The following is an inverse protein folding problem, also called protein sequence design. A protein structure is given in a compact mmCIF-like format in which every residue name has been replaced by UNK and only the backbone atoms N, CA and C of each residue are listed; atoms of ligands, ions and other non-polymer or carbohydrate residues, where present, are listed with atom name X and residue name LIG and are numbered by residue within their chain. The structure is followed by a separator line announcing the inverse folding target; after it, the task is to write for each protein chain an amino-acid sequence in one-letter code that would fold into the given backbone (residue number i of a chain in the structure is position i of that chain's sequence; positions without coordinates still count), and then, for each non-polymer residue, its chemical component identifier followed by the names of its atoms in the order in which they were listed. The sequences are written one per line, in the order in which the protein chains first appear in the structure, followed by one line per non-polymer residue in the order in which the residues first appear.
data_IF_746556180994
#
_entry.id   IF_746556180994
#
_cell.length_a   1.000
_cell.length_b   1.000
_cell.length_c   1.000
_cell.angle_alpha   90.00
_cell.angle_beta   90.00
_cell.angle_gamma   90.00
#
_symmetry.space_group_name_H-M   'P 1'
#
loop_
_entity.id
_entity.type
_entity.pdbx_description
1 polymer ?
#
# COMPACT_ATOMS: atom_id res chain seq x y z
N UNK A 1 17.20 -13.99 10.68
CA UNK A 1 16.63 -12.95 10.04
C UNK A 1 15.31 -13.10 10.06
N UNK A 2 14.00 -11.85 11.04
CA UNK A 2 13.01 -12.39 10.94
C UNK A 2 12.03 -12.46 9.87
N UNK A 3 11.37 -13.50 9.81
CA UNK A 3 10.17 -13.65 8.54
C UNK A 3 9.59 -12.41 7.93
N UNK A 4 10.42 -11.91 6.81
CA UNK A 4 9.65 -10.57 6.21
C UNK A 4 8.19 -10.98 5.76
N UNK A 5 6.81 -10.11 5.92
CA UNK A 5 5.64 -10.62 5.88
C UNK A 5 5.07 -9.58 4.74
N UNK A 6 4.03 -9.72 4.81
CA UNK A 6 3.33 -9.42 3.54
C UNK A 6 1.82 -8.73 4.30
N UNK A 7 1.40 -7.10 3.98
CA UNK A 7 0.60 -7.00 4.27
C UNK A 7 -0.40 -6.31 3.23
N UNK A 8 -1.69 -6.19 3.53
CA UNK A 8 -2.77 -5.62 2.48
C UNK A 8 -3.33 -4.25 3.61
N UNK A 9 -3.31 -3.39 3.20
CA UNK A 9 -3.94 -2.48 3.92
C UNK A 9 -5.05 -1.51 2.89
N UNK A 10 -6.05 -1.21 3.32
CA UNK A 10 -7.25 -0.49 3.06
C UNK A 10 -6.69 1.05 3.05
N UNK A 11 -6.61 1.82 1.51
CA UNK A 11 -6.08 2.97 1.55
C UNK A 11 -7.32 3.85 2.90
N UNK A 12 -8.35 3.90 2.10
CA UNK A 12 -9.69 4.66 2.15
C UNK A 12 -9.63 6.07 1.96
N UNK A 13 -9.97 7.06 2.91
CA UNK A 13 -9.83 8.22 2.54
C UNK A 13 -8.86 8.89 2.50
N UNK A 14 -7.49 8.33 2.99
CA UNK A 14 -6.19 8.80 2.81
C UNK A 14 -5.86 8.89 2.00
N UNK A 15 -6.55 7.82 0.73
CA UNK A 15 -6.27 7.68 -0.73
C UNK A 15 -7.13 8.64 -1.59
N UNK A 16 -8.51 8.73 -1.08
CA UNK A 16 -9.34 8.93 -1.92
C UNK A 16 -9.24 10.61 -2.17
N UNK A 17 -8.92 11.16 -0.85
CA UNK A 17 -8.60 12.49 -0.83
C UNK A 17 -7.05 12.93 -1.51
N UNK A 18 -7.06 13.89 -2.80
CA UNK A 18 -5.51 14.11 -2.73
C UNK A 18 -4.44 15.09 -1.69
N UNK A 19 -5.39 15.46 -0.78
CA UNK A 19 -4.35 16.45 0.68
C UNK A 19 -4.32 15.25 1.36
N UNK A 20 -4.59 14.07 1.78
CA UNK A 20 -4.54 13.15 2.58
C UNK A 20 -3.33 12.00 1.95
N UNK A 21 -3.11 11.78 0.54
CA UNK A 21 -2.74 10.73 -0.24
C UNK A 21 -0.95 11.25 -0.02
N UNK A 22 -0.67 11.05 1.71
CA UNK A 22 0.69 10.78 1.59
C UNK A 22 1.48 9.82 0.97
N UNK A 23 1.19 9.20 -0.04
CA UNK A 23 1.83 8.08 -0.58
C UNK A 23 2.53 8.93 -1.79
N UNK A 24 1.73 10.00 -2.66
CA UNK A 24 2.27 10.40 -3.22
C UNK A 24 2.67 12.02 -3.03
N UNK A 25 1.90 11.94 -2.04
CA UNK A 25 2.56 13.77 -1.39
C UNK A 25 3.60 13.56 -0.35
N UNK A 26 4.83 13.33 -0.88
CA UNK A 26 5.94 12.93 0.16
C UNK A 26 5.71 13.71 1.35
N UNK A 27 6.51 13.41 2.80
CA UNK A 27 6.61 14.26 3.22
C UNK A 27 7.96 14.34 3.60
N UNK A 28 8.40 15.65 3.98
CA UNK A 28 10.09 16.01 4.19
C UNK A 28 10.36 14.96 5.39
N UNK A 29 11.89 14.98 5.42
CA UNK A 29 12.46 14.34 6.21
C UNK A 29 12.54 15.24 7.38
N UNK A 30 12.81 16.02 7.38
CA UNK A 30 12.66 17.34 8.57
C UNK A 30 11.70 17.31 9.45
N UNK A 31 10.52 17.02 8.51
CA UNK A 31 9.61 16.76 9.64
C UNK A 31 8.98 15.86 10.18
N UNK A 32 9.40 14.90 9.44
CA UNK A 32 9.19 13.36 10.16
C UNK A 32 10.45 13.23 11.82
N UNK A 33 11.30 13.78 11.02
CA UNK A 33 12.55 13.79 12.30
C UNK A 33 11.98 14.37 13.32
N UNK A 34 11.59 15.71 13.28
CA UNK A 34 10.77 16.95 13.91
C UNK A 34 9.79 16.21 15.04
N UNK A 35 8.95 15.76 14.16
CA UNK A 35 7.68 14.78 14.98
C UNK A 35 8.45 13.68 15.93
N UNK A 36 8.72 12.64 15.27
CA UNK A 36 9.19 11.69 16.04
C UNK A 36 10.45 11.72 17.33
N UNK A 37 11.31 12.91 17.09
CA UNK A 37 12.19 13.13 17.78
C UNK A 37 11.82 13.04 19.35
N UNK A 38 10.23 13.58 19.53
CA UNK A 38 10.36 13.44 21.26
C UNK A 38 9.57 11.53 21.31
N UNK A 39 9.22 11.47 20.81
CA UNK A 39 8.47 9.99 20.81
C UNK A 39 9.00 8.99 20.75
N UNK A 40 10.51 9.35 19.45
CA UNK A 40 10.99 8.04 19.30
C UNK A 40 12.66 7.98 19.20
N UNK A 41 13.54 7.14 19.57
CA UNK A 41 15.28 7.02 19.97
C UNK A 41 15.90 6.70 19.42
N UNK A 42 15.32 6.20 18.32
CA UNK A 42 16.35 5.45 17.36
C UNK A 42 15.71 5.95 15.70
N UNK A 43 15.96 6.66 14.68
CA UNK A 43 15.43 7.37 13.54
C UNK A 43 16.70 7.14 12.93
N UNK A 44 17.99 6.32 12.86
CA UNK A 44 19.37 6.11 11.72
C UNK A 44 18.65 6.33 10.56
N UNK A 45 17.74 5.40 10.50
CA UNK A 45 17.58 4.85 8.99
C UNK A 45 16.78 5.90 8.44
N UNK A 46 16.09 6.76 8.76
CA UNK A 46 15.77 8.60 8.04
C UNK A 46 16.97 9.23 8.21
N UNK A 47 17.76 9.55 8.61
CA UNK A 47 18.34 10.33 9.06
C UNK A 47 19.94 10.24 8.48
N UNK A 48 20.19 9.10 8.14
CA UNK A 48 21.37 8.67 7.34
C UNK A 48 20.74 8.47 5.59
N UNK A 49 19.60 8.38 5.43
CA UNK A 49 18.90 7.91 4.03
C UNK A 49 19.44 9.20 2.73
N UNK A 50 19.78 9.22 1.96
CA UNK A 50 19.66 10.27 0.95
C UNK A 50 18.29 11.07 0.16
N UNK A 51 17.11 10.09 0.56
CA UNK A 51 16.26 10.65 0.38
C UNK A 51 15.51 12.29 1.47
N UNK A 52 15.13 13.09 0.69
CA UNK A 52 14.96 14.33 1.22
C UNK A 52 13.20 13.83 1.69
N UNK A 53 12.47 13.30 1.37
CA UNK A 53 11.08 13.11 1.70
C UNK A 53 10.63 11.74 1.16
N UNK A 54 9.51 11.47 2.41
CA UNK A 54 9.31 9.63 2.33
C UNK A 54 7.63 9.84 2.39
N UNK A 55 7.76 8.70 1.27
CA UNK A 55 6.07 8.37 1.33
C UNK A 55 5.57 7.62 3.22
N UNK A 56 4.38 8.00 3.30
CA UNK A 56 3.85 7.65 4.76
C UNK A 56 2.46 7.11 4.68
N UNK A 57 2.21 5.90 5.43
CA UNK A 57 1.00 5.65 5.83
C UNK A 57 0.99 5.41 7.55
N UNK A 58 -0.20 5.10 7.67
CA UNK A 58 -0.69 5.25 9.00
C UNK A 58 -2.15 4.12 9.33
N UNK A 59 -1.60 3.32 10.84
CA UNK A 59 -2.51 2.30 10.56
C UNK A 59 -2.90 2.55 12.68
N UNK A 60 -4.31 2.15 12.97
CA UNK A 60 -4.92 2.41 14.25
C UNK A 60 -4.24 1.33 15.04
N UNK A 61 -4.36 2.00 16.22
CA UNK A 61 -3.73 0.80 17.50
C UNK A 61 -5.18 0.30 17.77
N UNK A 62 -6.38 0.44 17.70
CA UNK A 62 -7.28 -0.46 17.65
C UNK A 62 -7.71 -1.58 16.56
N UNK A 63 -6.41 -1.50 15.54
CA UNK A 63 -6.62 -2.60 14.36
C UNK A 63 -6.26 -4.03 15.57
N UNK A 64 -7.23 -4.64 15.55
CA UNK A 64 -7.31 -6.24 16.09
C UNK A 64 -7.00 -7.16 14.75
N UNK A 65 -6.24 -6.97 13.96
CA UNK A 65 -5.40 -7.71 13.01
C UNK A 65 -4.48 -7.61 13.03
N UNK A 66 -3.90 -6.15 13.42
CA UNK A 66 -2.23 -5.86 13.39
C UNK A 66 -1.92 -5.42 14.97
N UNK A 67 -2.92 -5.90 15.99
CA UNK A 67 -2.30 -5.90 17.31
C UNK A 67 -1.52 -6.95 17.41
N UNK A 68 -1.68 -7.99 17.13
CA UNK A 68 -1.17 -9.20 17.57
C UNK A 68 -0.02 -9.59 16.28
N UNK A 69 0.35 -9.17 15.08
CA UNK A 69 0.81 -9.50 13.88
C UNK A 69 1.25 -7.65 13.36
N UNK A 70 2.07 -6.71 14.38
CA UNK A 70 2.23 -5.90 13.81
C UNK A 70 3.37 -5.42 12.43
N UNK A 71 3.18 -5.10 11.46
CA UNK A 71 4.27 -4.86 10.49
C UNK A 71 5.71 -4.13 11.22
N UNK A 72 6.61 -4.43 10.87
CA UNK A 72 8.14 -4.32 11.04
C UNK A 72 8.92 -3.67 9.62
N UNK A 73 10.12 -3.55 10.08
CA UNK A 73 10.65 -3.33 9.00
C UNK A 73 11.42 -4.15 7.97
N UNK A 74 11.76 -3.76 7.14
CA UNK A 74 12.11 -4.74 5.31
C UNK A 74 10.27 -5.82 5.28
N UNK A 75 8.77 -5.23 5.97
CA UNK A 75 7.99 -6.09 5.23
C UNK A 75 7.48 -5.20 4.18
N UNK A 76 6.69 -6.04 3.02
CA UNK A 76 6.03 -5.41 2.31
C UNK A 76 4.49 -4.95 2.53
N UNK A 77 4.21 -4.00 1.76
CA UNK A 77 2.89 -3.31 2.02
C UNK A 77 2.07 -3.58 0.95
N UNK A 78 0.84 -3.81 0.57
CA UNK A 78 0.39 -3.45 -0.51
C UNK A 78 -0.92 -2.44 -0.33
N UNK A 79 -1.08 -1.44 -0.33
CA UNK A 79 -2.00 -0.60 -0.15
C UNK A 79 -3.26 -0.28 -1.02
N UNK A 80 -4.76 -0.44 -1.08
CA UNK A 80 -5.60 -1.28 -2.06
C UNK A 80 -6.78 0.22 -1.69
N UNK A 81 -7.57 0.22 -2.96
CA UNK A 81 -8.33 1.36 -2.96
C UNK A 81 -9.18 0.86 -3.64
N UNK A 82 -10.93 1.23 -3.56
CA UNK A 82 -11.86 1.11 -4.14
C UNK A 82 -12.11 -0.73 -4.92
N UNK A 83 -11.33 -1.46 -5.19
CA UNK A 83 -11.10 -2.84 -5.26
C UNK A 83 -9.92 -3.38 -6.52
N UNK A 84 -9.48 -2.49 -6.40
CA UNK A 84 -7.78 -2.62 -6.68
C UNK A 84 -6.66 -2.24 -5.58
N UNK A 85 -5.65 -3.48 -6.19
CA UNK A 85 -4.35 -2.87 -5.40
C UNK A 85 -3.89 -1.50 -6.48
N UNK A 86 -2.93 -0.33 -5.58
CA UNK A 86 -2.61 0.83 -5.59
C UNK A 86 -1.39 1.39 -5.79
N UNK A 87 -0.94 0.61 -4.37
CA UNK A 87 0.81 0.92 -4.08
C UNK A 87 1.14 -0.52 -3.90
N UNK A 88 2.73 -0.63 -4.14
CA UNK A 88 3.60 -1.78 -3.34
C UNK A 88 4.19 -0.83 -2.78
N UNK A 89 5.16 -1.18 -1.46
CA UNK A 89 5.94 -0.56 -0.80
C UNK A 89 6.77 -1.18 0.00
N UNK A 90 7.92 -0.94 0.31
CA UNK A 90 9.03 -1.66 1.93
C UNK A 90 8.56 -0.66 2.55
N UNK A 91 8.82 -1.38 3.99
CA UNK A 91 8.46 -0.65 5.34
C UNK A 91 10.19 -0.23 5.65
N UNK A 92 10.69 0.97 5.38
CA UNK A 92 12.05 1.30 6.00
C UNK A 92 11.72 1.06 7.62
N UNK A 93 11.04 1.88 8.19
CA UNK A 93 10.54 2.37 9.29
C UNK A 93 9.65 2.18 9.78
N UNK A 94 8.97 1.53 11.20
CA UNK A 94 7.75 1.58 12.18
C UNK A 94 8.19 2.73 12.91
N UNK A 95 7.29 3.40 13.43
CA UNK A 95 6.98 4.60 14.65
C UNK A 95 5.79 4.87 15.15
N UNK A 96 5.88 4.96 16.51
CA UNK A 96 4.93 5.67 16.97
C UNK A 96 4.93 6.90 17.17
N UNK A 97 3.56 7.52 16.80
CA UNK A 97 3.96 8.67 16.81
C UNK A 97 1.98 9.61 17.08
N UNK A 98 1.98 10.37 17.66
CA UNK A 98 0.27 11.48 17.24
C UNK A 98 0.42 12.39 17.26
N UNK A 99 1.71 12.77 17.24
CA UNK A 99 2.32 14.34 16.46
C UNK A 99 1.95 13.94 14.80
N UNK A 100 2.03 13.15 14.29
CA UNK A 100 2.64 13.11 12.98
C UNK A 100 0.73 13.21 12.44
N UNK A 101 -0.38 12.75 12.98
CA UNK A 101 -1.39 12.76 12.69
C UNK A 101 -2.11 13.61 12.20
N UNK A 102 -1.10 15.02 12.21
CA UNK A 102 -1.62 16.58 11.61
C UNK A 102 -1.28 16.05 10.17
N UNK A 103 -0.96 15.12 9.66
CA UNK A 103 -0.55 15.03 8.13
C UNK A 103 -2.11 13.93 7.16
N UNK A 104 -2.72 13.95 8.54
CA UNK A 104 -3.67 12.97 7.81
C UNK A 104 -5.42 13.87 8.77
N UNK A 105 -5.07 15.32 8.49
CA UNK A 105 -5.60 15.81 9.08
C UNK A 105 -6.23 16.25 10.90
N UNK A 106 -5.28 15.60 11.29
CA UNK A 106 -5.55 15.70 12.86
C UNK A 106 -6.10 14.37 13.34
N UNK A 107 -6.26 13.67 13.14
CA UNK A 107 -7.24 12.49 12.81
C UNK A 107 -6.07 11.46 14.22
N UNK A 108 -7.51 11.02 15.68
CA UNK A 108 -6.66 11.21 16.50
C UNK A 108 -6.16 9.27 17.24
N UNK A 109 -7.10 8.48 16.27
CA UNK A 109 -6.74 7.19 16.45
C UNK A 109 -6.12 7.13 14.17
N UNK A 110 -4.52 6.31 15.02
CA UNK A 110 -3.56 5.99 13.96
C UNK A 110 -1.98 6.14 14.48
N UNK A 111 -1.93 5.46 16.02
CA UNK A 111 -1.07 5.77 16.27
C UNK A 111 0.49 5.50 15.86
N UNK A 112 0.20 4.24 15.12
CA UNK A 112 1.37 3.49 14.53
C UNK A 112 1.77 4.47 13.08
N UNK A 113 2.81 4.40 12.12
CA UNK A 113 3.32 5.19 11.18
C UNK A 113 4.14 4.00 10.41
N UNK A 114 4.45 4.05 9.29
CA UNK A 114 4.63 3.17 8.51
C UNK A 114 5.18 4.78 7.23
N UNK A 115 6.88 4.41 7.56
CA UNK A 115 7.42 5.43 6.29
C UNK A 115 8.01 4.23 5.29
N UNK A 116 8.02 4.46 4.16
CA UNK A 116 8.38 3.53 2.89
C UNK A 116 9.49 3.84 2.12
N UNK A 117 10.14 3.19 1.66
CA UNK A 117 11.35 3.37 0.33
C UNK A 117 10.29 1.68 -0.75
N UNK A 118 10.83 2.61 -1.87
CA UNK A 118 10.86 1.22 -3.25
C UNK A 118 9.09 1.21 -3.09
N UNK A 119 8.83 2.65 -3.11
CA UNK A 119 6.90 2.61 -3.40
C UNK A 119 6.99 2.86 -5.00
N UNK A 120 6.00 1.84 -5.25
CA UNK A 120 5.88 2.05 -6.97
C UNK A 120 4.10 1.91 -6.97
N UNK A 121 3.69 2.89 -7.33
CA UNK A 121 2.47 2.68 -7.93
C UNK A 121 2.14 1.80 -8.62
N UNK A 122 1.28 0.71 -9.21
CA UNK A 122 0.22 -0.24 -9.65
C UNK A 122 -0.95 -0.38 -9.70
N UNK A 123 -1.30 -0.87 -10.69
CA UNK A 123 -2.94 -0.91 -10.80
C UNK A 123 -3.85 -2.61 -11.51
N UNK A 124 -3.99 -2.91 -10.08
CA UNK A 124 -4.47 -4.35 -10.21
C UNK A 124 -5.78 -4.36 -9.85
N UNK A 125 -6.89 -4.83 -10.44
CA UNK A 125 -8.03 -4.90 -9.96
C UNK A 125 -8.67 -6.15 -9.43
N UNK A 126 -10.02 -6.30 -8.88
CA UNK A 126 -9.92 -6.95 -7.90
C UNK A 126 -11.33 -8.29 -9.27
N UNK A 127 -11.79 -9.22 -9.83
CA UNK A 127 -12.18 -9.28 -11.13
C UNK A 127 -13.25 -9.45 -10.83
N UNK A 128 -13.71 -10.50 -9.29
CA UNK A 128 -15.02 -11.00 -8.35
C UNK A 128 -15.72 -9.95 -7.83
N UNK A 129 -15.51 -8.77 -7.88
CA UNK A 129 -15.99 -8.16 -7.54
C UNK A 129 -17.28 -6.97 -8.42
N UNK A 130 -17.57 -7.81 -9.66
CA UNK A 130 -18.29 -7.49 -10.51
C UNK A 130 -18.95 -6.49 -11.15
N UNK A 131 -17.34 -5.61 -11.25
CA UNK A 131 -17.14 -4.51 -11.77
C UNK A 131 -17.18 -4.46 -13.12
N UNK A 132 -17.66 -3.19 -13.74
CA UNK A 132 -17.99 -3.15 -15.10
C UNK A 132 -16.92 -2.65 -15.96
N UNK A 133 -16.65 -2.50 -17.62
CA UNK A 133 -15.73 -1.94 -17.94
C UNK A 133 -15.27 -0.19 -17.77
N UNK A 134 -16.85 0.83 -17.93
CA UNK A 134 -16.30 2.00 -17.62
C UNK A 134 -15.91 2.14 -15.72
N UNK A 135 -16.16 1.11 -15.21
CA UNK A 135 -15.33 1.06 -14.08
C UNK A 135 -13.92 1.52 -13.72
N UNK A 136 -13.25 1.26 -14.97
CA UNK A 136 -12.13 1.30 -15.15
C UNK A 136 -11.51 2.88 -15.91
N UNK A 137 -12.49 3.40 -16.26
CA UNK A 137 -12.63 4.73 -16.62
C UNK A 137 -12.66 5.94 -15.66
N UNK A 138 -13.44 5.61 -14.28
CA UNK A 138 -14.10 5.91 -13.51
C UNK A 138 -12.75 5.99 -12.40
N UNK A 139 -12.43 4.89 -12.74
CA UNK A 139 -11.31 4.81 -11.32
C UNK A 139 -10.26 5.63 -11.61
N UNK A 140 -10.19 7.01 -10.05
CA UNK A 140 -9.12 7.57 -9.76
C UNK A 140 -7.29 7.55 -10.11
N UNK A 141 -7.24 6.22 -9.72
CA UNK A 141 -5.90 5.55 -9.97
C UNK A 141 -5.87 4.71 -10.91
N UNK A 142 -6.75 4.18 -12.02
CA UNK A 142 -6.64 3.64 -12.85
C UNK A 142 -5.72 4.44 -14.15
N UNK A 143 -4.43 3.49 -14.52
CA UNK A 143 -4.37 4.48 -16.14
C UNK A 143 -5.27 4.66 -16.64
N UNK A 144 -4.99 5.67 -18.33
CA UNK A 144 -5.96 5.90 -19.32
C UNK A 144 -6.49 4.23 -19.91
N UNK A 145 -7.87 3.61 -20.02
CA UNK A 145 -7.71 2.21 -20.66
C UNK A 145 -7.28 1.83 -21.75
N UNK A 146 -6.61 2.96 -22.97
CA UNK A 146 -5.70 2.48 -23.65
C UNK A 146 -4.29 1.86 -23.58
N UNK A 147 -3.79 2.08 -22.24
CA UNK A 147 -2.35 1.89 -21.86
C UNK A 147 -2.74 0.67 -20.48
N UNK A 148 -3.90 0.53 -20.34
CA UNK A 148 -3.94 -1.36 -19.47
C UNK A 148 -4.92 -2.68 -19.97
N UNK A 149 -4.75 -2.33 -21.81
CA UNK A 149 -5.62 -3.45 -22.25
C UNK A 149 -5.60 -4.49 -21.67
N UNK A 150 -4.24 -5.26 -21.25
CA UNK A 150 -4.01 -6.54 -20.79
C UNK A 150 -4.46 -6.39 -19.66
N UNK A 151 -4.34 -5.26 -18.57
CA UNK A 151 -4.83 -6.07 -17.25
C UNK A 151 -6.49 -5.85 -17.46
N UNK A 152 -7.16 -5.14 -18.09
CA UNK A 152 -8.34 -5.57 -18.43
C UNK A 152 -8.45 -6.88 -19.49
N UNK A 153 -8.16 -7.33 -19.70
CA UNK A 153 -7.83 -8.61 -20.20
C UNK A 153 -7.86 -9.93 -19.19
N UNK A 154 -6.94 -9.35 -18.34
CA UNK A 154 -6.52 -10.15 -17.38
C UNK A 154 -7.60 -10.15 -15.85
N UNK A 155 -8.52 -9.25 -15.91
CA UNK A 155 -9.87 -8.81 -15.37
C UNK A 155 -10.93 -9.80 -16.08
N UNK A 156 -11.31 -9.52 -16.91
CA UNK A 156 -12.11 -10.42 -17.99
C UNK A 156 -12.37 -11.38 -17.68
N UNK A 157 -11.03 -12.06 -17.52
CA UNK A 157 -10.41 -13.55 -17.18
C UNK A 157 -10.32 -14.19 -15.84
N UNK A 158 -10.87 -13.48 -14.92
CA UNK A 158 -10.92 -13.33 -13.65
C UNK A 158 -9.67 -13.63 -12.80
N UNK A 159 -8.68 -12.83 -13.84
CA UNK A 159 -7.40 -12.88 -12.70
C UNK A 159 -6.83 -11.40 -12.50
N UNK A 160 -6.20 -11.51 -11.05
CA UNK A 160 -6.18 -10.08 -10.81
C UNK A 160 -5.69 -10.11 -9.20
N UNK A 161 -5.57 -8.88 -8.17
CA UNK A 161 -5.24 -8.87 -7.49
C UNK A 161 -5.28 -10.11 -5.97
N UNK A 162 -6.39 -10.57 -6.23
CA UNK A 162 -6.97 -11.54 -4.71
C UNK A 162 -5.90 -12.73 -5.22
N UNK A 163 -6.16 -12.99 -6.37
CA UNK A 163 -4.81 -14.35 -6.65
C UNK A 163 -3.44 -14.25 -6.66
N UNK A 164 -2.65 -12.99 -6.52
CA UNK A 164 -1.37 -12.59 -6.23
C UNK A 164 -1.79 -13.07 -4.86
N UNK A 165 -2.67 -12.62 -4.04
CA UNK A 165 -2.17 -12.64 -2.27
C UNK A 165 -3.01 -14.28 -2.07
N UNK A 166 -3.19 -14.92 -2.59
CA UNK A 166 -4.16 -16.37 -2.70
C UNK A 166 -4.89 -16.45 -1.77
N UNK A 167 -6.05 -15.19 -1.94
CA UNK A 167 -7.34 -15.14 -1.54
C UNK A 167 -8.95 -15.13 -2.78
N UNK A 168 -8.41 -15.80 -3.70
CA UNK A 168 -8.99 -16.06 -4.77
C UNK A 168 -10.76 -16.69 -4.53
N UNK A 169 -10.57 -16.98 -3.74
CA UNK A 169 -11.93 -17.37 -2.91
C UNK A 169 -13.32 -16.32 -2.46
N UNK A 170 -12.37 -15.16 -2.43
CA UNK A 170 -12.97 -13.94 -1.36
C UNK A 170 -13.74 -13.13 -2.87
N UNK A 171 -14.89 -12.22 -2.26
CA UNK A 171 -15.28 -11.17 -2.95
C UNK A 171 -15.30 -10.46 -2.19
N UNK A 172 -15.64 -9.23 -3.40
CA UNK A 172 -15.98 -7.74 -2.44
C UNK A 172 -14.22 -6.78 -1.68
N UNK A 173 -14.35 -5.57 -1.55
CA UNK A 173 -13.10 -5.18 -1.16
C UNK A 173 -12.51 -5.34 0.09
N UNK A 174 -11.27 -5.41 -0.06
CA UNK A 174 -9.86 -5.52 1.58
C UNK A 174 -10.67 -4.27 2.08
N UNK A 175 -11.33 -4.34 3.82
CA UNK A 175 -11.75 -3.38 4.85
C UNK A 175 -10.31 -3.54 5.69
N UNK A 176 -9.85 -2.68 6.34
CA UNK A 176 -9.21 -2.29 6.89
C UNK A 176 -7.57 -3.04 6.81
N UNK A 177 -7.14 -3.59 7.49
CA UNK A 177 -5.66 -4.01 7.43
C UNK A 177 -4.83 -5.44 7.88
N UNK A 178 -4.87 -6.31 6.58
CA UNK A 178 -4.41 -8.00 6.69
C UNK A 178 -2.66 -8.55 6.57
N UNK A 179 -2.39 -9.17 7.47
CA UNK A 179 -1.10 -10.04 7.50
C UNK A 179 -1.59 -11.12 6.66
N UNK A 180 -0.97 -11.17 5.24
CA UNK A 180 -0.92 -12.56 4.60
C UNK A 180 -0.36 -13.94 5.37
N UNK A 181 -1.16 -14.94 5.04
CA UNK A 181 -0.95 -16.10 5.66
C UNK A 181 -0.07 -17.05 4.67
N UNK A 182 0.32 -16.43 3.53
CA UNK A 182 1.11 -17.07 2.66
C UNK A 182 2.89 -16.43 2.26
N UNK A 183 3.77 -16.92 2.38
CA UNK A 183 5.09 -16.62 2.23
C UNK A 183 5.29 -15.74 1.50
N UNK A 184 6.30 -14.60 1.81
CA UNK A 184 6.57 -13.25 0.57
C UNK A 184 7.21 -13.75 -0.47
N UNK A 185 8.24 -14.95 -0.77
CA UNK A 185 7.88 -15.24 -2.47
C UNK A 185 7.50 -15.74 -3.10
N UNK A 186 6.19 -16.49 -2.53
CA UNK A 186 5.25 -17.04 -3.26
C UNK A 186 4.40 -15.72 -3.60
N UNK A 187 3.75 -14.46 -2.85
CA UNK A 187 3.46 -13.66 -3.61
C UNK A 187 4.11 -12.26 -4.28
N UNK A 188 5.43 -12.42 -4.16
CA UNK A 188 6.25 -11.84 -5.03
C UNK A 188 6.47 -12.81 -6.30
N UNK A 189 6.53 -13.95 -6.15
CA UNK A 189 6.54 -14.83 -7.82
C UNK A 189 5.22 -15.13 -8.33
N UNK A 190 3.94 -14.90 -7.52
CA UNK A 190 2.58 -14.64 -8.16
C UNK A 190 2.64 -13.20 -9.13
N UNK A 191 2.71 -11.92 -8.27
CA UNK A 191 2.71 -10.53 -8.55
C UNK A 191 3.68 -10.81 -9.87
N UNK A 192 5.31 -11.16 -9.57
CA UNK A 192 6.27 -11.18 -10.83
C UNK A 192 4.99 -11.65 -12.23
N UNK A 193 4.70 -12.78 -12.12
CA UNK A 193 3.70 -13.36 -13.59
C UNK A 193 2.87 -12.90 -13.79
N UNK A 194 2.27 -12.01 -12.69
CA UNK A 194 1.28 -11.16 -13.27
C UNK A 194 1.66 -9.91 -13.91
N UNK A 195 2.93 -9.55 -13.74
CA UNK A 195 3.44 -8.60 -13.80
C UNK A 195 3.47 -8.97 -15.38
N UNK A 196 4.57 -10.47 -15.76
CA UNK A 196 4.16 -10.33 -17.18
C UNK A 196 3.56 -11.35 -17.96
N UNK A 197 2.45 -11.18 -17.50
CA UNK A 197 0.99 -11.40 -18.16
C UNK A 197 0.18 -10.33 -18.34
N UNK A 198 0.75 -9.40 -18.15
CA UNK A 198 -0.16 -7.89 -18.11
C UNK A 198 0.99 -7.12 -19.05
N UNK A 199 2.20 -7.67 -19.68
CA UNK A 199 3.15 -6.91 -20.20
C UNK A 199 3.42 -5.76 -18.97
N UNK A 200 3.87 -5.94 -17.89
CA UNK A 200 3.94 -4.40 -17.22
C UNK A 200 2.97 -3.47 -17.03
N UNK A 201 1.57 -3.40 -17.74
CA UNK A 201 0.92 -2.44 -18.10
C UNK A 201 0.25 -2.19 -16.71
N UNK A 202 0.65 -2.87 -15.41
CA UNK A 202 0.07 -2.77 -13.90
C UNK A 202 0.84 -1.46 -13.56
N UNK A 203 2.22 -1.73 -13.50
CA UNK A 203 3.12 -1.15 -13.21
C UNK A 203 3.07 0.43 -13.90
N UNK A 204 2.68 1.25 -13.19
CA UNK A 204 2.16 2.91 -13.64
C UNK A 204 3.21 3.66 -13.42
N UNK A 205 4.08 3.61 -12.02
CA UNK A 205 5.34 4.71 -11.93
C UNK A 205 6.72 4.57 -10.49
N UNK A 206 7.43 4.45 -10.37
CA UNK A 206 8.08 4.90 -9.21
C UNK A 206 7.54 5.87 -8.59
N UNK A 207 7.62 6.16 -6.99
CA UNK A 207 7.42 7.54 -6.33
C UNK A 207 7.85 8.01 -5.83
#
# INVERSE_FOLDING_TARGET
MADENIFVMAGGTGLSSPFLNTIENKISKDVIISALKEENKDLEDITESEEESFSIWGYSEFDNNLKNNPPQKGDIVFITSNNAAIYIATILEVSESNVLNYIWAGRQSWKYKLIFENVIRIFIPYPKSGKKEKWFEEHSFSPGVSNIKKVIECYKNGIGFRRIIDLDDKIGPIQGALKLGISKDKVLGNFSEYCIKTNFECIVKEI
#
